data_IF_055261148129
#
_entry.id   IF_055261148129
#
_cell.length_a   1.000
_cell.length_b   1.000
_cell.length_c   1.000
_cell.angle_alpha   90.00
_cell.angle_beta   90.00
_cell.angle_gamma   90.00
#
_symmetry.space_group_name_H-M   'P 1'
#
loop_
_entity.id
_entity.type
_entity.pdbx_description
1 polymer ?
#
# COMPACT_ATOMS: atom_id res chain seq x y z
N UNK A 1 -57.41 39.36 -6.66
CA UNK A 1 -57.05 37.55 -5.87
C UNK A 1 -56.04 38.54 -5.01
N UNK A 2 -56.28 37.98 -3.76
CA UNK A 2 -55.91 37.73 -2.17
C UNK A 2 -54.57 37.67 -2.06
N UNK A 3 -53.64 38.77 -2.20
CA UNK A 3 -52.09 38.52 -1.94
C UNK A 3 -51.58 38.38 -1.08
N UNK A 4 -52.48 37.95 0.18
CA UNK A 4 -51.87 37.63 1.48
C UNK A 4 -51.84 35.98 1.24
N UNK A 5 -52.76 35.70 -0.05
CA UNK A 5 -52.89 33.83 0.05
C UNK A 5 -51.58 34.02 -0.81
N UNK A 6 -50.94 34.79 -2.10
CA UNK A 6 -50.10 34.90 -3.02
C UNK A 6 -49.15 34.26 -2.35
N UNK A 7 -48.86 35.59 -1.12
CA UNK A 7 -47.32 35.57 -0.25
C UNK A 7 -47.23 33.93 0.93
N UNK A 8 -48.68 33.57 1.13
CA UNK A 8 -48.91 32.24 1.94
C UNK A 8 -48.65 31.36 1.26
N UNK A 9 -48.43 30.51 0.26
CA UNK A 9 -48.25 29.93 -0.75
C UNK A 9 -46.94 30.39 -1.30
N UNK A 10 -46.75 30.84 -2.03
CA UNK A 10 -45.19 31.63 -2.06
C UNK A 10 -43.65 30.69 -0.67
N UNK A 11 -44.42 31.30 0.83
CA UNK A 11 -43.57 30.72 1.48
C UNK A 11 -43.26 29.11 1.83
N UNK A 12 -44.35 28.84 1.42
CA UNK A 12 -44.74 27.03 1.71
C UNK A 12 -43.90 26.19 0.18
N UNK A 13 -43.88 27.13 -0.90
CA UNK A 13 -43.24 26.82 -2.49
C UNK A 13 -41.71 26.25 -2.04
N UNK A 14 -41.10 27.90 -1.01
CA UNK A 14 -40.18 28.26 -0.83
C UNK A 14 -39.83 26.80 0.30
N UNK A 15 -40.43 26.85 1.11
CA UNK A 15 -40.08 25.75 2.37
C UNK A 15 -39.90 24.24 1.55
N UNK A 16 -40.84 24.00 0.63
CA UNK A 16 -40.58 22.85 0.10
C UNK A 16 -39.69 22.72 -0.53
N UNK A 17 -38.90 23.56 -1.64
CA UNK A 17 -37.90 23.90 -2.13
C UNK A 17 -36.54 23.74 -1.30
N UNK A 18 -36.34 24.55 -0.12
CA UNK A 18 -35.50 24.16 0.62
C UNK A 18 -35.30 22.83 1.02
N UNK A 19 -36.46 22.00 1.59
CA UNK A 19 -36.35 20.70 2.17
C UNK A 19 -35.79 19.62 0.86
N UNK A 20 -36.69 19.82 -0.24
CA UNK A 20 -36.04 19.25 -1.61
C UNK A 20 -34.49 19.15 -2.00
N UNK A 21 -34.00 20.06 -2.15
CA UNK A 21 -32.55 20.93 -1.85
C UNK A 21 -31.63 20.32 -1.34
N UNK A 22 -32.00 20.09 0.16
CA UNK A 22 -31.72 19.81 1.25
C UNK A 22 -31.01 17.73 0.94
N UNK A 23 -32.58 17.47 0.60
CA UNK A 23 -32.19 15.85 0.43
C UNK A 23 -31.19 15.66 -0.94
N UNK A 24 -31.57 16.56 -2.36
CA UNK A 24 -30.87 16.43 -3.30
C UNK A 24 -29.55 16.86 -3.02
N UNK A 25 -29.18 17.71 -2.09
CA UNK A 25 -27.54 17.93 -1.65
C UNK A 25 -27.29 16.70 -1.00
N UNK A 26 -27.68 15.67 0.38
CA UNK A 26 -27.22 14.89 0.43
C UNK A 26 -27.11 13.71 -0.43
N UNK A 27 -27.70 13.34 -1.57
CA UNK A 27 -28.11 12.47 -2.94
C UNK A 27 -26.18 12.42 -3.62
N UNK A 28 -26.28 13.90 -3.69
CA UNK A 28 -25.81 14.24 -4.70
C UNK A 28 -24.04 14.30 -3.61
N UNK A 29 -23.93 14.63 -2.89
CA UNK A 29 -22.74 14.01 -1.61
C UNK A 29 -22.23 12.68 -1.77
N UNK A 30 -23.01 11.80 -1.88
CA UNK A 30 -23.12 10.53 -1.62
C UNK A 30 -22.43 9.64 -2.66
N UNK A 31 -23.25 10.53 -4.30
CA UNK A 31 -22.60 10.19 -5.70
C UNK A 31 -21.02 10.59 -5.94
N UNK A 32 -21.25 12.22 -5.42
CA UNK A 32 -19.94 12.64 -5.18
C UNK A 32 -18.62 11.88 -4.70
N UNK A 33 -19.29 11.64 -3.24
CA UNK A 33 -17.80 10.67 -2.79
C UNK A 33 -17.38 9.10 -3.43
N UNK A 34 -18.84 8.44 -4.19
CA UNK A 34 -18.35 7.57 -4.85
C UNK A 34 -17.23 7.23 -5.86
N UNK A 35 -17.45 8.98 -6.60
CA UNK A 35 -16.90 9.05 -7.85
C UNK A 35 -15.77 9.57 -7.56
N UNK A 36 -15.37 10.56 -6.34
CA UNK A 36 -14.31 10.99 -5.84
C UNK A 36 -13.45 9.59 -5.78
N UNK A 37 -14.27 8.64 -4.70
CA UNK A 37 -13.25 7.20 -4.01
C UNK A 37 -12.75 6.66 -6.03
N UNK A 38 -13.76 6.05 -6.74
CA UNK A 38 -13.29 5.43 -8.26
C UNK A 38 -12.42 6.61 -9.20
N UNK A 39 -12.77 8.34 -8.91
CA UNK A 39 -11.58 8.37 -9.96
C UNK A 39 -10.48 9.01 -9.00
N UNK A 40 -10.10 9.02 -7.64
CA UNK A 40 -8.49 8.85 -7.03
C UNK A 40 -7.81 7.45 -7.09
N UNK A 41 -8.72 6.49 -7.44
CA UNK A 41 -7.85 5.41 -7.42
C UNK A 41 -7.53 5.17 -8.96
N UNK A 42 -8.63 5.48 -10.12
CA UNK A 42 -8.19 5.80 -11.18
C UNK A 42 -6.85 6.62 -11.59
N UNK A 43 -6.42 8.21 -10.89
CA UNK A 43 -6.11 8.58 -11.21
C UNK A 43 -4.47 7.99 -10.37
N UNK A 44 -4.41 7.53 -9.10
CA UNK A 44 -3.31 6.77 -8.87
C UNK A 44 -2.67 5.50 -9.60
N UNK A 45 -4.08 5.09 -9.80
CA UNK A 45 -3.34 4.07 -11.36
C UNK A 45 -2.52 4.74 -12.64
N UNK A 46 -3.10 5.90 -12.88
CA UNK A 46 -2.70 6.26 -14.02
C UNK A 46 -1.80 6.61 -13.95
N UNK A 47 -1.08 7.40 -12.62
CA UNK A 47 0.45 7.93 -11.75
C UNK A 47 1.34 6.96 -12.09
N UNK A 48 1.02 5.75 -11.11
CA UNK A 48 1.83 4.50 -11.30
C UNK A 48 1.93 4.06 -12.52
N UNK A 49 1.17 4.00 -13.65
CA UNK A 49 1.21 3.68 -14.78
C UNK A 49 2.57 4.14 -15.44
N UNK A 50 2.23 5.63 -15.52
CA UNK A 50 3.07 6.84 -15.67
C UNK A 50 4.37 6.62 -15.06
N UNK A 51 4.70 5.72 -13.96
CA UNK A 51 5.67 5.88 -13.30
C UNK A 51 6.51 4.64 -13.87
N UNK A 52 5.89 3.83 -14.63
CA UNK A 52 6.07 2.70 -14.63
C UNK A 52 6.72 2.80 -16.29
N UNK A 53 5.90 3.53 -17.11
CA UNK A 53 6.48 3.63 -18.73
C UNK A 53 7.51 4.38 -18.10
N UNK A 54 7.41 5.83 -17.93
CA UNK A 54 9.13 6.76 -17.42
C UNK A 54 10.23 5.68 -17.13
N UNK A 55 9.85 5.11 -16.32
CA UNK A 55 10.77 3.83 -15.33
C UNK A 55 11.51 3.01 -16.33
N UNK A 56 10.50 2.81 -17.38
CA UNK A 56 11.20 1.45 -18.39
C UNK A 56 11.63 1.99 -19.58
N UNK A 57 11.02 3.31 -19.98
CA UNK A 57 11.81 4.25 -20.97
C UNK A 57 13.29 4.35 -20.67
N UNK A 58 13.10 5.47 -19.73
CA UNK A 58 14.53 5.69 -19.14
C UNK A 58 15.20 4.37 -19.31
N UNK A 59 15.10 2.94 -18.42
CA UNK A 59 16.21 2.09 -18.38
C UNK A 59 16.10 1.34 -19.59
N UNK A 60 15.82 1.76 -20.64
CA UNK A 60 16.39 1.43 -22.38
C UNK A 60 17.40 2.59 -22.62
N UNK A 61 16.86 4.24 -22.33
CA UNK A 61 17.90 4.82 -22.57
C UNK A 61 19.08 5.08 -22.27
N UNK A 62 19.10 4.25 -20.59
CA UNK A 62 20.49 4.67 -19.64
C UNK A 62 21.04 3.28 -19.79
N UNK A 63 20.17 2.51 -20.17
CA UNK A 63 20.59 0.68 -19.65
C UNK A 63 21.70 -0.15 -21.25
N UNK A 64 21.94 1.25 -21.61
CA UNK A 64 22.84 0.30 -22.98
C UNK A 64 24.47 1.09 -22.66
N UNK A 65 24.96 1.92 -21.28
CA UNK A 65 26.27 2.06 -21.13
C UNK A 65 26.09 2.27 -19.61
N UNK A 66 27.09 1.62 -19.23
CA UNK A 66 27.10 1.74 -17.34
C UNK A 66 25.98 0.94 -16.58
N UNK A 67 26.37 -0.10 -16.63
CA UNK A 67 26.31 -1.07 -15.39
C UNK A 67 27.43 -0.75 -14.55
N UNK A 68 27.10 0.29 -13.35
CA UNK A 68 28.31 -0.01 -12.35
C UNK A 68 27.72 -0.91 -11.11
N UNK A 69 28.18 -2.21 -11.32
CA UNK A 69 28.36 -3.35 -10.49
C UNK A 69 28.06 -2.32 -8.93
N UNK A 70 26.52 -2.31 -8.17
CA UNK A 70 26.59 -1.81 -7.09
C UNK A 70 27.20 -3.15 -6.03
N UNK A 71 28.38 -3.68 -6.42
CA UNK A 71 29.19 -4.69 -5.40
C UNK A 71 29.74 -3.30 -5.24
N UNK A 72 29.95 -3.54 -3.12
CA UNK A 72 30.30 -2.24 -2.92
C UNK A 72 29.73 -1.47 -2.22
N UNK A 73 28.45 -1.52 -1.86
CA UNK A 73 27.97 -0.96 -0.56
C UNK A 73 27.75 -1.73 0.45
N UNK A 74 28.72 -1.84 1.49
CA UNK A 74 28.86 -2.07 3.04
C UNK A 74 28.32 -3.54 2.75
N UNK A 75 29.35 -4.49 3.54
CA UNK A 75 29.43 -5.81 4.01
C UNK A 75 28.29 -6.09 5.21
N UNK A 76 26.93 -6.63 4.84
CA UNK A 76 25.86 -6.53 5.65
C UNK A 76 25.14 -7.95 4.96
N UNK A 77 24.76 -8.33 3.22
CA UNK A 77 23.85 -8.78 2.94
C UNK A 77 24.72 -10.64 2.91
N UNK A 78 25.78 -11.04 3.17
CA UNK A 78 25.89 -12.54 3.32
C UNK A 78 25.90 -13.19 4.70
N UNK A 79 25.45 -12.68 5.28
CA UNK A 79 24.52 -13.61 6.67
C UNK A 79 22.67 -13.33 6.16
N UNK A 80 22.11 -12.24 5.45
CA UNK A 80 20.81 -12.35 4.87
C UNK A 80 20.67 -13.46 4.12
N UNK A 81 21.58 -13.62 3.27
CA UNK A 81 21.44 -14.01 2.10
C UNK A 81 21.62 -15.81 2.32
N UNK A 82 22.43 -15.92 3.43
CA UNK A 82 22.77 -17.47 3.69
C UNK A 82 21.52 -18.14 4.80
N UNK A 83 20.64 -16.78 5.07
CA UNK A 83 19.18 -17.21 5.86
C UNK A 83 18.05 -17.11 5.38
N UNK A 84 17.83 -17.14 3.89
CA UNK A 84 17.38 -16.87 3.41
C UNK A 84 17.51 -18.10 2.40
N UNK A 85 18.27 -18.84 2.11
CA UNK A 85 18.46 -19.78 1.25
C UNK A 85 18.72 -20.81 2.24
N UNK A 86 18.29 -20.56 3.81
CA UNK A 86 18.18 -22.02 4.82
C UNK A 86 16.77 -21.97 4.82
N UNK A 87 16.01 -20.57 4.55
CA UNK A 87 14.33 -21.10 4.81
C UNK A 87 14.24 -21.14 3.50
N UNK A 88 14.76 -21.38 2.40
CA UNK A 88 13.54 -22.00 1.63
C UNK A 88 13.95 -23.09 1.33
N UNK A 89 15.15 -23.68 1.89
CA UNK A 89 15.22 -25.55 1.88
C UNK A 89 14.46 -26.06 3.15
N UNK A 90 13.95 -25.49 3.99
CA UNK A 90 12.85 -25.86 5.00
C UNK A 90 11.27 -25.55 4.20
N UNK A 91 11.45 -24.65 3.74
CA UNK A 91 10.02 -24.43 2.86
C UNK A 91 9.87 -25.59 1.62
N UNK A 92 10.65 -26.01 0.64
CA UNK A 92 10.77 -27.08 0.06
C UNK A 92 10.76 -28.03 0.22
N UNK A 93 11.29 -28.81 1.90
CA UNK A 93 10.86 -29.86 2.87
C UNK A 93 9.60 -30.26 3.79
N UNK A 94 8.84 -28.99 3.28
CA UNK A 94 7.65 -29.03 4.20
C UNK A 94 6.34 -29.18 2.71
N UNK A 95 6.74 -28.76 1.46
CA UNK A 95 5.86 -28.85 0.59
C UNK A 95 6.52 -30.27 -0.23
N UNK A 96 7.16 -31.06 0.22
CA UNK A 96 7.28 -31.89 -0.22
C UNK A 96 6.71 -33.09 0.76
N UNK A 97 6.52 -32.74 2.14
CA UNK A 97 6.11 -33.35 3.19
C UNK A 97 6.76 -33.99 3.63
N UNK A 98 8.44 -33.95 3.87
CA UNK A 98 9.38 -34.46 4.43
C UNK A 98 9.86 -33.49 6.13
N UNK A 99 8.90 -32.68 6.50
CA UNK A 99 9.08 -32.20 7.71
C UNK A 99 7.29 -31.90 7.85
N UNK A 100 6.57 -31.41 8.98
CA UNK A 100 5.43 -31.47 9.42
C UNK A 100 5.32 -29.71 9.81
N UNK A 101 4.06 -29.01 9.33
CA UNK A 101 3.58 -28.30 9.75
C UNK A 101 4.29 -27.46 11.42
N UNK A 102 4.42 -28.08 12.27
CA UNK A 102 4.43 -27.86 13.66
C UNK A 102 6.36 -27.71 13.27
N UNK A 103 6.47 -28.50 13.65
CA UNK A 103 8.07 -28.53 12.80
C UNK A 103 8.92 -27.36 12.45
N UNK A 104 8.28 -27.19 11.16
CA UNK A 104 8.34 -25.92 10.29
C UNK A 104 8.11 -24.64 11.13
N UNK A 105 7.22 -24.46 12.08
CA UNK A 105 6.67 -23.15 12.79
C UNK A 105 8.17 -23.06 13.48
N UNK A 106 8.33 -24.21 14.26
CA UNK A 106 9.57 -24.47 15.55
C UNK A 106 10.80 -24.25 15.44
N UNK A 107 10.77 -24.13 13.95
CA UNK A 107 11.98 -24.16 13.52
C UNK A 107 12.57 -22.65 12.80
N UNK A 108 11.52 -21.94 12.11
CA UNK A 108 11.60 -20.47 12.05
C UNK A 108 11.68 -19.76 12.93
N UNK A 109 10.71 -19.91 14.22
CA UNK A 109 10.55 -19.37 14.76
C UNK A 109 12.10 -19.36 16.02
N UNK A 110 12.90 -20.81 16.00
CA UNK A 110 14.20 -20.42 16.90
C UNK A 110 15.01 -19.61 16.35
N UNK A 111 15.18 -19.52 14.89
CA UNK A 111 15.91 -19.06 14.08
C UNK A 111 15.72 -17.90 14.43
N UNK A 112 14.77 -16.80 13.76
CA UNK A 112 14.32 -15.59 14.21
C UNK A 112 14.78 -15.28 15.61
N UNK A 113 14.78 -15.84 16.46
CA UNK A 113 15.40 -14.97 17.90
C UNK A 113 16.55 -15.20 18.11
N UNK A 114 17.08 -15.91 17.70
CA UNK A 114 19.04 -15.82 17.32
C UNK A 114 19.36 -14.79 16.19
N UNK A 115 18.59 -14.34 15.31
CA UNK A 115 18.65 -13.65 14.41
C UNK A 115 18.96 -12.00 15.25
N UNK A 116 17.75 -11.82 16.29
CA UNK A 116 17.32 -10.80 16.72
C UNK A 116 18.55 -10.08 18.10
N UNK A 117 18.95 -11.36 18.61
CA UNK A 117 20.04 -11.34 19.68
C UNK A 117 21.35 -10.47 19.40
N UNK A 118 21.59 -11.47 18.09
CA UNK A 118 22.85 -11.02 17.65
C UNK A 118 23.24 -9.81 16.65
N UNK A 119 22.15 -9.50 16.92
CA UNK A 119 22.01 -7.57 15.70
C UNK A 119 21.83 -6.55 17.20
N UNK A 120 21.45 -7.10 18.23
CA UNK A 120 21.43 -6.29 19.51
C UNK A 120 22.40 -5.63 20.28
N UNK A 121 23.22 -7.02 19.99
CA UNK A 121 24.49 -7.07 20.89
C UNK A 121 25.55 -6.26 20.14
N UNK A 122 25.86 -6.36 18.80
CA UNK A 122 26.44 -4.94 17.76
C UNK A 122 26.21 -3.76 17.70
N UNK A 123 25.11 -3.35 17.95
CA UNK A 123 25.01 -1.64 17.96
C UNK A 123 24.65 -1.58 18.97
N UNK A 124 25.01 -2.51 20.69
CA UNK A 124 24.91 -1.93 21.86
C UNK A 124 27.11 -1.22 21.94
N UNK A 125 27.15 -2.18 20.91
CA UNK A 125 28.96 -1.89 21.31
C UNK A 125 29.25 -1.08 20.66
N UNK A 126 28.72 -0.09 19.06
CA UNK A 126 28.96 1.40 18.55
C UNK A 126 28.95 2.09 19.43
N UNK A 127 27.76 2.22 21.08
CA UNK A 127 27.58 3.35 21.42
C UNK A 127 27.91 3.40 22.78
N UNK A 128 29.41 3.20 22.71
CA UNK A 128 30.69 3.04 23.97
C UNK A 128 32.10 3.58 23.43
#
# INVERSE_FOLDING_TARGET
MDGKKALYYGAIAVAILVVVSVVLSVISAIIGLATAVISGIVTLAVLAGLGYVAYKAGSWLLGDDDSPSVDSIGGGTTAVDAADGRQDRLRQQYVEGQISEAEFERRIADELETEELDDIDRELERER
#
